data_IF_116920801786
#
_entry.id   IF_116920801786
#
_cell.length_a   1.000
_cell.length_b   1.000
_cell.length_c   1.000
_cell.angle_alpha   90.00
_cell.angle_beta   90.00
_cell.angle_gamma   90.00
#
_symmetry.space_group_name_H-M   'P 1'
#
loop_
_entity.id
_entity.type
_entity.pdbx_description
1 polymer ?
#
# COMPACT_ATOMS: atom_id res chain seq x y z
N UNK A 1 9.92 0.72 -5.82
CA UNK A 1 9.15 1.90 -5.75
C UNK A 1 9.12 2.77 -4.37
N UNK A 2 9.17 3.96 -4.41
CA UNK A 2 8.89 4.96 -3.72
C UNK A 2 7.62 6.12 -3.51
N UNK A 3 7.36 5.91 -2.71
CA UNK A 3 5.93 6.74 -2.56
C UNK A 3 5.99 7.62 -0.66
N UNK A 4 6.07 8.92 -1.17
CA UNK A 4 6.46 9.55 0.19
C UNK A 4 7.07 9.29 1.62
N UNK A 5 8.31 8.60 0.95
CA UNK A 5 9.51 7.96 1.75
C UNK A 5 8.70 6.58 2.58
N UNK A 6 7.90 5.96 1.78
CA UNK A 6 7.52 4.56 2.16
C UNK A 6 7.92 4.27 0.67
N UNK A 7 8.99 2.86 1.11
CA UNK A 7 9.14 1.79 0.09
C UNK A 7 8.05 0.80 -0.15
N UNK A 8 7.87 -0.10 -1.38
CA UNK A 8 6.64 -0.36 -1.98
C UNK A 8 7.18 -1.68 -2.81
N UNK A 9 6.52 -2.49 -3.38
CA UNK A 9 6.96 -3.16 -4.31
C UNK A 9 5.57 -3.68 -5.03
N UNK A 10 5.33 -4.12 -6.04
CA UNK A 10 4.61 -4.67 -7.10
C UNK A 10 5.25 -5.81 -7.54
N UNK A 11 4.54 -6.99 -7.80
CA UNK A 11 5.03 -8.24 -8.25
C UNK A 11 3.70 -9.03 -9.16
N UNK A 12 4.01 -9.14 -10.58
CA UNK A 12 3.18 -9.56 -11.20
C UNK A 12 2.96 -11.30 -10.21
N UNK A 13 1.97 -11.85 -9.70
CA UNK A 13 1.65 -13.05 -9.59
C UNK A 13 1.05 -14.05 -10.95
N UNK A 14 0.96 -15.51 -10.61
CA UNK A 14 0.59 -16.40 -11.30
C UNK A 14 -0.57 -16.55 -11.68
N UNK A 15 -1.55 -15.82 -11.07
CA UNK A 15 -3.17 -15.27 -11.70
C UNK A 15 -2.91 -14.31 -12.17
N UNK A 16 -4.02 -14.25 -13.59
CA UNK A 16 -4.20 -13.41 -14.50
C UNK A 16 -5.04 -12.16 -13.88
N UNK A 17 -4.38 -10.96 -14.09
CA UNK A 17 -4.74 -10.14 -13.01
C UNK A 17 -4.57 -9.37 -12.13
N UNK A 18 -3.87 -10.27 -11.45
CA UNK A 18 -3.72 -10.47 -9.66
C UNK A 18 -1.82 -9.91 -9.71
N UNK A 19 -2.04 -8.92 -8.97
CA UNK A 19 -1.02 -7.95 -8.06
C UNK A 19 -0.41 -8.19 -7.02
N UNK A 20 0.24 -9.13 -6.45
CA UNK A 20 0.86 -8.85 -5.11
C UNK A 20 2.06 -7.38 -4.84
N UNK A 21 1.79 -7.06 -3.93
CA UNK A 21 2.27 -5.56 -3.13
C UNK A 21 2.59 -6.19 -1.72
N UNK A 22 3.80 -5.21 -1.35
CA UNK A 22 4.18 -5.15 0.12
C UNK A 22 5.03 -3.75 0.01
N UNK A 23 4.42 -3.14 1.33
CA UNK A 23 5.19 -1.88 1.22
C UNK A 23 5.78 -1.82 2.96
N UNK A 24 6.82 -0.70 3.44
CA UNK A 24 7.03 -1.10 4.59
C UNK A 24 7.22 0.52 5.30
N UNK A 25 6.27 0.89 6.65
CA UNK A 25 6.56 2.00 7.01
C UNK A 25 6.80 1.53 8.97
N UNK A 26 8.19 2.54 9.31
CA UNK A 26 8.63 2.04 10.12
C UNK A 26 9.11 0.65 9.82
N UNK A 27 8.97 -0.21 11.17
CA UNK A 27 9.15 -1.53 11.30
C UNK A 27 7.85 -2.52 10.83
N UNK A 28 6.89 -1.90 10.41
CA UNK A 28 5.35 -2.73 9.93
C UNK A 28 5.99 -2.99 8.27
N UNK A 29 5.78 -4.58 7.88
CA UNK A 29 5.34 -4.66 6.63
C UNK A 29 4.06 -5.14 6.92
N UNK A 30 3.70 -4.61 5.34
CA UNK A 30 2.03 -4.14 5.04
C UNK A 30 2.54 -5.42 3.74
N UNK A 31 0.92 -6.51 3.55
CA UNK A 31 1.32 -7.05 2.38
C UNK A 31 0.05 -6.67 1.63
N UNK A 32 -0.53 -7.34 0.60
CA UNK A 32 -1.94 -7.66 0.30
C UNK A 32 -1.52 -8.41 -1.39
N UNK A 33 -3.14 -7.72 -1.84
CA UNK A 33 -2.98 -8.67 -3.41
C UNK A 33 -3.93 -7.81 -3.66
N UNK A 34 -4.16 -7.24 -4.95
CA UNK A 34 -5.30 -6.09 -5.95
C UNK A 34 -5.88 -6.88 -7.32
N UNK A 35 -6.64 -6.73 -7.58
CA UNK A 35 -7.13 -7.22 -9.22
C UNK A 35 -7.32 -6.48 -9.75
N UNK A 36 -6.41 -6.45 -10.92
CA UNK A 36 -6.56 -4.95 -12.02
C UNK A 36 -5.59 -5.71 -13.25
N UNK A 37 -6.17 -5.74 -14.42
CA UNK A 37 -5.26 -5.94 -15.89
C UNK A 37 -4.49 -5.06 -15.97
N UNK A 38 -4.44 -3.68 -15.26
CA UNK A 38 -3.52 -2.29 -15.42
C UNK A 38 -2.31 -2.43 -14.14
N UNK A 39 -1.25 -2.59 -14.65
CA UNK A 39 0.18 -2.77 -13.36
C UNK A 39 -0.22 -1.22 -12.70
N UNK A 40 -0.41 -0.06 -13.85
CA UNK A 40 -0.54 1.32 -13.32
C UNK A 40 -1.35 1.38 -12.37
N UNK A 41 -2.59 1.04 -12.01
CA UNK A 41 -3.29 0.65 -11.02
C UNK A 41 -3.29 -0.07 -10.25
N UNK A 42 -2.14 -1.10 -9.98
CA UNK A 42 -2.06 -1.44 -9.08
C UNK A 42 -1.01 -0.53 -7.93
N UNK A 43 -0.56 0.34 -8.77
CA UNK A 43 0.85 0.53 -8.07
C UNK A 43 -0.22 1.82 -7.81
N UNK A 44 -1.15 2.62 -8.40
CA UNK A 44 -2.20 3.63 -7.55
C UNK A 44 -2.70 3.46 -7.10
N UNK A 45 -3.35 1.93 -6.74
CA UNK A 45 -3.88 1.83 -5.24
C UNK A 45 -2.99 0.79 -4.30
N UNK A 46 -1.79 1.08 -3.98
CA UNK A 46 -0.69 0.69 -3.70
C UNK A 46 -0.70 2.37 -2.72
N UNK A 47 -0.31 3.23 -3.16
CA UNK A 47 -0.11 4.30 -3.14
C UNK A 47 -1.26 5.21 -2.17
N UNK A 48 -2.41 5.01 -2.43
CA UNK A 48 -3.67 5.47 -1.76
C UNK A 48 -3.59 4.49 -0.25
N UNK A 49 -3.28 3.31 -0.40
CA UNK A 49 -3.34 2.45 1.29
C UNK A 49 -2.34 3.14 1.55
N UNK A 50 -1.37 3.95 0.93
CA UNK A 50 0.05 3.93 2.15
C UNK A 50 -0.32 5.69 2.30
N UNK A 51 -0.82 6.44 1.40
CA UNK A 51 -1.43 8.03 2.14
C UNK A 51 -2.44 7.70 2.68
N UNK A 52 -3.48 6.28 3.02
CA UNK A 52 -3.95 6.15 4.27
C UNK A 52 -3.71 6.09 5.60
N UNK A 53 -2.91 5.03 5.08
CA UNK A 53 -1.98 4.61 7.05
C UNK A 53 -1.22 5.91 7.45
N UNK A 54 -0.52 6.70 6.51
CA UNK A 54 0.09 7.41 6.85
C UNK A 54 -0.57 8.55 7.17
N UNK A 55 -2.13 8.87 7.17
CA UNK A 55 -2.76 9.68 7.40
C UNK A 55 -3.63 9.15 8.77
N UNK A 56 -3.42 8.08 8.74
CA UNK A 56 -3.72 7.84 10.13
C UNK A 56 -3.35 7.33 11.28
N UNK A 57 -1.65 7.48 11.01
CA UNK A 57 -1.01 7.47 11.94
C UNK A 57 -0.39 9.47 12.56
N UNK A 58 -1.13 10.01 11.37
CA UNK A 58 -1.22 11.22 12.11
C UNK A 58 -1.99 12.09 12.35
N UNK A 59 -2.88 11.33 12.39
CA UNK A 59 -4.19 11.37 13.55
C UNK A 59 -3.95 11.44 15.04
N UNK A 60 -3.69 12.64 16.14
CA UNK A 60 -3.75 11.99 17.09
C UNK A 60 -4.89 10.66 17.42
N UNK A 61 -4.90 10.15 18.41
CA UNK A 61 -5.65 9.00 19.16
C UNK A 61 -6.75 9.81 19.63
N UNK A 62 -8.24 9.90 18.82
CA UNK A 62 -9.52 10.45 19.13
C UNK A 62 -9.57 10.31 20.71
N UNK A 63 -9.27 11.63 21.49
CA UNK A 63 -9.81 11.38 22.66
C UNK A 63 -10.88 10.73 22.85
N UNK A 64 -11.04 9.41 23.14
CA UNK A 64 -12.24 8.84 24.03
C UNK A 64 -12.71 9.55 24.97
N UNK A 65 -13.51 10.18 25.18
CA UNK A 65 -14.08 11.15 26.03
C UNK A 65 -15.63 10.01 26.58
#
# INVERSE_FOLDING_TARGET
>A
MNHRGVSFTIQKTNSRNVWAWSYKIDDQTRTGRTHTTLELLAIHRVQILIDRELRQRQKPPAQRS
#
